data_IF_299920713519
#
_entry.id   IF_299920713519
#
_cell.length_a   1.000
_cell.length_b   1.000
_cell.length_c   1.000
_cell.angle_alpha   90.00
_cell.angle_beta   90.00
_cell.angle_gamma   90.00
#
_symmetry.space_group_name_H-M   'P 1'
#
loop_
_entity.id
_entity.type
_entity.pdbx_description
1 polymer ?
#
# COMPACT_ATOMS: atom_id res chain seq x y z
N UNK A 1 -29.91 -26.59 -3.44
CA UNK A 1 -28.43 -27.17 -2.46
C UNK A 1 -27.56 -25.48 -3.77
N UNK A 2 -27.63 -24.60 -2.59
CA UNK A 2 -27.00 -23.26 -2.20
C UNK A 2 -25.62 -23.75 -1.58
N UNK A 3 -24.76 -23.30 -1.59
CA UNK A 3 -23.28 -23.58 -0.86
C UNK A 3 -23.40 -21.66 -0.58
N UNK A 4 -23.59 -21.71 1.05
CA UNK A 4 -23.68 -20.46 1.76
C UNK A 4 -21.77 -20.69 1.57
N UNK A 5 -21.47 -19.54 1.32
CA UNK A 5 -20.23 -19.13 0.99
C UNK A 5 -19.50 -18.51 2.23
N UNK A 6 -19.71 -18.62 3.74
CA UNK A 6 -18.51 -18.47 4.58
C UNK A 6 -16.75 -18.37 4.07
N UNK A 7 -16.66 -17.19 3.82
CA UNK A 7 -15.01 -16.84 3.62
C UNK A 7 -14.69 -15.90 4.79
N UNK A 8 -14.67 -17.03 6.17
CA UNK A 8 -13.80 -16.35 7.50
C UNK A 8 -13.26 -15.40 7.84
N UNK A 9 -14.02 -14.59 8.84
CA UNK A 9 -13.31 -13.14 9.42
C UNK A 9 -11.87 -13.06 10.02
N UNK A 10 -11.16 -13.81 9.27
CA UNK A 10 -9.79 -13.70 9.71
C UNK A 10 -9.04 -13.05 8.17
N UNK A 11 -9.47 -12.38 7.71
CA UNK A 11 -8.84 -11.36 6.50
C UNK A 11 -7.85 -10.07 7.33
N UNK A 12 -6.22 -11.02 7.12
CA UNK A 12 -5.29 -10.36 7.91
C UNK A 12 -5.40 -8.78 6.82
N UNK A 13 -5.61 -7.70 8.01
CA UNK A 13 -5.46 -6.55 7.15
C UNK A 13 -3.83 -5.87 6.78
N UNK A 14 -4.23 -5.69 5.39
CA UNK A 14 -3.02 -5.50 4.48
C UNK A 14 -2.86 -4.18 4.64
N UNK A 15 -1.67 -3.58 4.64
CA UNK A 15 -0.98 -2.15 5.18
C UNK A 15 -0.31 -2.26 3.76
N UNK A 16 0.05 -0.44 3.45
CA UNK A 16 1.29 -0.17 3.14
C UNK A 16 1.98 0.89 3.32
N UNK A 17 3.50 0.63 3.00
CA UNK A 17 4.01 1.46 2.98
C UNK A 17 4.49 2.26 1.84
N UNK A 18 4.59 3.95 1.72
CA UNK A 18 4.82 4.56 0.51
C UNK A 18 5.95 5.30 0.64
N UNK A 19 7.04 5.04 -0.05
CA UNK A 19 8.31 5.19 -0.17
C UNK A 19 8.46 5.87 -1.17
N UNK A 20 9.03 7.04 -1.04
CA UNK A 20 9.65 8.28 -2.22
C UNK A 20 11.05 7.57 -2.81
N UNK A 21 11.05 7.14 -3.81
CA UNK A 21 12.31 6.95 -4.59
C UNK A 21 12.72 7.51 -5.96
N UNK A 22 13.73 8.83 -5.98
CA UNK A 22 13.93 9.50 -7.10
C UNK A 22 12.48 10.11 -7.84
N UNK A 23 11.75 10.18 -8.37
CA UNK A 23 10.94 11.23 -8.94
C UNK A 23 9.70 9.81 -9.23
N UNK A 24 9.42 9.22 -8.07
CA UNK A 24 8.41 7.92 -7.73
C UNK A 24 8.15 7.44 -6.72
N UNK A 25 6.76 7.60 -6.52
CA UNK A 25 6.49 6.69 -5.01
C UNK A 25 6.21 5.16 -5.52
N UNK A 26 6.71 4.35 -4.31
CA UNK A 26 6.86 2.97 -4.59
C UNK A 26 5.64 2.53 -3.28
N UNK A 27 4.54 1.37 -3.56
CA UNK A 27 4.33 0.84 -2.62
C UNK A 27 4.42 -0.94 -1.84
N UNK A 28 4.51 -0.58 -0.71
CA UNK A 28 4.85 -1.93 -0.54
C UNK A 28 4.31 -2.24 0.25
N UNK A 29 3.15 -3.45 0.32
CA UNK A 29 2.28 -3.44 0.95
C UNK A 29 2.77 -4.64 1.92
N UNK A 30 2.56 -5.01 3.07
CA UNK A 30 2.65 -5.89 4.31
C UNK A 30 1.74 -6.07 5.42
N UNK A 31 1.49 -7.12 5.86
CA UNK A 31 0.80 -7.29 7.12
C UNK A 31 1.95 -7.61 8.33
N UNK A 32 1.19 -6.85 9.20
CA UNK A 32 1.30 -7.02 10.36
C UNK A 32 1.06 -8.57 11.26
N UNK A 33 1.67 -8.76 11.91
CA UNK A 33 1.60 -10.10 13.00
C UNK A 33 2.45 -9.59 14.01
N UNK A 34 1.54 -9.23 15.58
CA UNK A 34 2.36 -8.73 16.56
C UNK A 34 3.64 -8.09 16.44
N UNK A 35 4.29 -8.47 16.45
CA UNK A 35 5.80 -8.41 16.82
C UNK A 35 6.69 -7.98 14.83
N UNK A 36 6.21 -8.47 14.36
CA UNK A 36 6.79 -8.90 13.15
C UNK A 36 5.90 -8.13 11.79
N UNK A 37 6.48 -7.68 10.72
CA UNK A 37 5.97 -7.15 9.54
C UNK A 37 6.35 -7.77 8.38
N UNK A 38 5.70 -8.40 7.76
CA UNK A 38 5.94 -9.18 6.35
C UNK A 38 5.39 -8.57 5.44
N UNK A 39 6.96 -8.25 4.56
CA UNK A 39 6.75 -7.16 3.08
C UNK A 39 6.36 -7.82 2.25
N UNK A 40 5.45 -7.61 1.24
CA UNK A 40 5.49 -7.92 -0.20
C UNK A 40 6.07 -7.51 -0.88
N UNK A 41 5.60 -8.02 -2.65
CA UNK A 41 6.67 -7.52 -3.64
C UNK A 41 6.44 -5.55 -2.91
N UNK A 42 7.04 -4.80 -3.60
CA UNK A 42 7.30 -3.62 -4.07
C UNK A 42 7.38 -2.95 -5.68
N UNK A 43 6.05 -1.91 -5.48
CA UNK A 43 5.80 -1.80 -7.28
C UNK A 43 5.11 -0.10 -7.35
N UNK A 44 5.93 0.19 -8.18
CA UNK A 44 5.85 1.59 -8.56
C UNK A 44 4.35 1.96 -8.84
N UNK A 45 3.53 3.14 -8.00
CA UNK A 45 2.24 3.74 -7.95
C UNK A 45 2.36 4.55 -8.93
N UNK A 46 2.18 4.61 -9.83
CA UNK A 46 1.83 6.00 -10.97
C UNK A 46 0.68 6.92 -9.94
N UNK A 47 -0.30 6.28 -9.47
CA UNK A 47 -1.55 7.02 -8.81
C UNK A 47 -0.61 7.54 -7.67
N UNK A 48 0.02 7.44 -6.86
CA UNK A 48 1.05 7.60 -6.02
C UNK A 48 1.35 8.78 -6.10
N UNK A 49 2.62 8.40 -7.37
CA UNK A 49 3.47 9.39 -7.85
C UNK A 49 2.69 10.67 -8.33
N UNK A 50 1.88 10.80 -8.58
CA UNK A 50 0.79 11.41 -9.27
C UNK A 50 0.13 12.65 -8.19
N UNK A 51 -0.01 12.11 -7.27
CA UNK A 51 -0.78 12.83 -6.00
C UNK A 51 0.07 13.29 -5.14
N UNK A 52 1.45 12.49 -4.74
CA UNK A 52 2.10 13.17 -3.60
C UNK A 52 3.37 13.84 -3.63
N UNK A 53 3.99 13.70 -5.46
CA UNK A 53 4.63 14.42 -5.87
C UNK A 53 4.27 15.56 -6.75
N UNK A 54 3.18 15.69 -7.22
CA UNK A 54 2.63 17.34 -7.95
C UNK A 54 2.14 18.17 -6.61
N UNK A 55 1.97 17.50 -5.30
CA UNK A 55 1.49 18.45 -4.45
C UNK A 55 2.77 19.17 -3.77
N UNK A 56 3.95 18.44 -4.06
CA UNK A 56 5.28 19.08 -3.33
C UNK A 56 5.46 20.21 -4.30
N UNK A 57 5.67 19.72 -5.56
CA UNK A 57 5.91 21.49 -6.36
C UNK A 57 4.89 22.38 -5.92
N UNK A 58 3.70 22.19 -5.65
CA UNK A 58 2.86 23.65 -5.73
C UNK A 58 2.98 24.24 -4.31
N UNK A 59 3.83 24.08 -3.57
CA UNK A 59 4.09 24.28 -2.36
C UNK A 59 5.30 25.39 -2.24
N UNK A 60 5.84 25.41 -3.53
CA UNK A 60 7.17 26.40 -3.93
C UNK A 60 6.54 28.04 -4.78
N UNK A 61 5.92 28.21 -4.33
CA UNK A 61 4.99 29.47 -5.12
C UNK A 61 4.58 30.42 -4.26
#
# INVERSE_FOLDING_TARGET
MTLEFEWDEAKDKILIYLVKFKNYIYVIPYVKNNNKSFLKTIFASRKFTKKLLKEKNDQKH
#
